data_IF_056878877112
#
_entry.id   IF_056878877112
#
_cell.length_a   1.000
_cell.length_b   1.000
_cell.length_c   1.000
_cell.angle_alpha   90.00
_cell.angle_beta   90.00
_cell.angle_gamma   90.00
#
_symmetry.space_group_name_H-M   'P 1'
#
loop_
_entity.id
_entity.type
_entity.pdbx_description
1 polymer ?
#
# COMPACT_ATOMS: atom_id res chain seq x y z
N UNK A 1 12.65 -20.58 -11.67
CA UNK A 1 12.21 -20.35 -10.20
C UNK A 1 12.05 -18.79 -10.46
N UNK A 2 11.50 -18.17 -10.59
CA UNK A 2 11.46 -16.84 -11.14
C UNK A 2 11.60 -15.93 -9.35
N UNK A 3 12.60 -15.60 -8.71
CA UNK A 3 13.09 -14.70 -7.53
C UNK A 3 11.73 -13.95 -7.16
N UNK A 4 10.87 -14.88 -6.38
CA UNK A 4 9.62 -13.43 -5.92
C UNK A 4 9.95 -12.05 -5.56
N UNK A 5 11.37 -12.30 -5.13
CA UNK A 5 12.00 -11.04 -4.45
C UNK A 5 11.79 -9.59 -5.24
N UNK A 6 12.07 -10.11 -6.56
CA UNK A 6 12.74 -9.06 -7.85
C UNK A 6 11.34 -9.00 -8.30
N UNK A 7 10.32 -10.01 -8.44
CA UNK A 7 9.02 -9.24 -9.04
C UNK A 7 8.26 -8.11 -8.23
N UNK A 8 8.49 -8.34 -6.89
CA UNK A 8 7.97 -7.20 -6.03
C UNK A 8 8.76 -5.82 -5.92
N UNK A 9 10.16 -6.11 -5.71
CA UNK A 9 11.00 -4.90 -5.87
C UNK A 9 10.75 -3.99 -7.76
N UNK A 10 10.44 -5.13 -8.65
CA UNK A 10 10.36 -4.09 -10.03
C UNK A 10 9.13 -3.60 -9.93
N UNK A 11 7.86 -4.30 -9.08
CA UNK A 11 6.93 -3.32 -9.46
C UNK A 11 6.30 -2.41 -8.73
N UNK A 12 7.38 -2.06 -7.81
CA UNK A 12 7.11 -0.76 -6.65
C UNK A 12 7.82 -0.41 -6.97
N UNK A 13 9.03 -0.16 -8.30
CA UNK A 13 10.18 0.98 -8.86
C UNK A 13 10.05 1.33 -9.80
N UNK A 14 8.84 0.65 -11.02
CA UNK A 14 9.38 1.10 -12.77
C UNK A 14 7.83 1.66 -12.93
N UNK A 15 7.32 2.72 -12.17
CA UNK A 15 6.87 3.89 -12.52
C UNK A 15 7.73 4.83 -13.78
N UNK A 16 8.99 4.76 -13.83
CA UNK A 16 10.53 5.49 -14.11
C UNK A 16 11.21 4.81 -15.37
N UNK A 17 11.03 4.78 -16.72
CA UNK A 17 11.68 4.65 -17.81
C UNK A 17 12.25 3.06 -17.49
N UNK A 18 12.07 2.28 -18.93
CA UNK A 18 12.79 1.81 -19.59
C UNK A 18 12.49 1.59 -20.87
N UNK A 19 13.33 1.56 -21.61
CA UNK A 19 13.12 1.07 -23.29
C UNK A 19 13.49 0.39 -23.49
N UNK A 20 12.00 -0.27 -24.46
CA UNK A 20 12.02 -1.74 -24.59
C UNK A 20 13.46 -2.63 -25.56
N UNK A 21 13.11 -3.82 -25.42
CA UNK A 21 13.41 -4.80 -26.73
C UNK A 21 12.59 -5.88 -27.24
N UNK A 22 12.52 -5.54 -28.20
CA UNK A 22 11.79 -6.20 -29.59
C UNK A 22 10.98 -8.18 -29.19
N UNK A 23 9.89 -8.40 -29.11
CA UNK A 23 9.80 -9.62 -29.62
C UNK A 23 8.27 -10.02 -29.00
N UNK A 24 7.20 -10.70 -29.71
CA UNK A 24 5.65 -10.43 -29.80
C UNK A 24 5.26 -10.60 -28.97
N UNK A 25 4.94 -9.54 -27.50
CA UNK A 25 4.43 -9.65 -26.76
C UNK A 25 2.76 -9.98 -27.22
N UNK A 26 2.28 -10.84 -26.66
CA UNK A 26 0.94 -10.97 -26.33
C UNK A 26 0.27 -10.30 -25.45
N UNK A 27 -0.04 -9.17 -25.58
CA UNK A 27 -0.54 -7.74 -24.79
C UNK A 27 -1.68 -8.49 -23.89
N UNK A 28 -1.14 -8.88 -23.12
CA UNK A 28 -2.38 -9.48 -22.00
C UNK A 28 -2.67 -7.97 -21.40
N UNK A 29 -4.40 -7.70 -21.93
CA UNK A 29 -4.97 -6.39 -21.05
C UNK A 29 -5.26 -6.79 -19.76
N UNK A 30 -4.45 -6.57 -18.75
CA UNK A 30 -4.63 -6.57 -17.67
C UNK A 30 -5.66 -5.43 -17.00
N UNK A 31 -6.56 -6.24 -16.14
CA UNK A 31 -7.65 -5.73 -15.43
C UNK A 31 -7.31 -5.36 -14.17
N UNK A 32 -7.09 -4.08 -13.55
CA UNK A 32 -7.57 -3.80 -12.28
C UNK A 32 -8.78 -3.85 -11.34
N UNK A 33 -8.40 -4.50 -10.19
CA UNK A 33 -9.12 -4.82 -9.18
C UNK A 33 -8.75 -3.86 -7.90
N UNK A 34 -9.72 -2.57 -7.51
CA UNK A 34 -9.04 -1.29 -6.74
C UNK A 34 -9.89 -1.71 -5.79
N UNK A 35 -8.93 -1.68 -4.13
CA UNK A 35 -9.55 -1.52 -3.08
C UNK A 35 -9.24 -0.53 -2.43
N UNK A 36 -10.31 0.50 -2.13
CA UNK A 36 -10.15 1.46 -1.03
C UNK A 36 -9.78 1.48 0.72
N UNK A 37 -9.18 1.66 1.09
CA UNK A 37 -8.96 1.13 2.52
C UNK A 37 -9.42 2.82 3.24
N UNK A 38 -10.58 2.82 3.69
CA UNK A 38 -10.86 3.96 4.94
C UNK A 38 -11.07 3.43 5.97
N UNK A 39 -10.93 4.19 7.06
CA UNK A 39 -10.83 3.96 8.65
C UNK A 39 -10.48 5.55 9.45
N UNK A 40 -10.11 4.94 11.00
CA UNK A 40 -10.08 6.62 11.45
C UNK A 40 -8.12 6.05 11.58
N UNK A 41 -7.82 7.55 11.57
CA UNK A 41 -6.54 7.19 12.33
C UNK A 41 -5.95 6.00 13.36
N UNK A 42 -5.02 5.67 13.07
CA UNK A 42 -4.64 4.16 14.03
C UNK A 42 -5.06 3.16 14.15
N UNK A 43 -6.07 2.79 12.67
CA UNK A 43 -6.77 1.55 13.28
C UNK A 43 -5.73 0.76 12.24
N UNK A 44 -5.03 0.70 11.63
CA UNK A 44 -4.58 -0.19 10.90
C UNK A 44 -3.87 -0.14 9.84
N UNK A 45 -4.88 0.60 8.80
CA UNK A 45 -4.60 0.62 7.28
C UNK A 45 -3.29 0.27 6.39
N UNK A 46 -2.31 0.59 6.80
CA UNK A 46 -1.27 0.55 6.40
C UNK A 46 -0.55 -0.67 6.88
N UNK A 47 -1.15 -1.09 8.41
CA UNK A 47 -0.60 -2.58 8.59
C UNK A 47 -1.06 -3.51 7.85
N UNK A 48 -2.35 -3.48 7.49
CA UNK A 48 -2.95 -4.32 6.10
C UNK A 48 -2.60 -4.28 5.36
N UNK A 49 -1.70 -3.42 4.50
CA UNK A 49 -1.15 -3.41 3.31
C UNK A 49 -0.11 -4.26 3.88
N UNK A 50 0.97 -4.10 4.80
CA UNK A 50 2.13 -4.82 4.97
C UNK A 50 1.66 -6.16 5.40
N UNK A 51 0.53 -6.31 5.98
CA UNK A 51 0.11 -7.84 6.17
C UNK A 51 -0.55 -9.12 4.88
N UNK A 52 -1.13 -7.89 3.99
CA UNK A 52 -1.24 -8.77 2.75
C UNK A 52 -0.24 -8.91 1.88
N UNK A 53 1.00 -8.00 1.88
CA UNK A 53 1.86 -8.08 1.06
C UNK A 53 2.88 -9.44 1.40
N UNK A 54 2.86 -9.30 2.78
CA UNK A 54 3.51 -10.52 3.50
C UNK A 54 2.50 -12.00 3.17
N UNK A 55 1.50 -12.02 3.17
CA UNK A 55 0.28 -13.45 2.71
C UNK A 55 0.62 -13.58 1.56
N UNK A 56 0.56 -12.50 0.53
CA UNK A 56 1.04 -13.04 -0.98
C UNK A 56 2.38 -13.69 -0.93
N UNK A 57 3.43 -13.16 -0.25
CA UNK A 57 4.61 -13.45 -0.98
C UNK A 57 5.01 -14.77 0.44
N UNK A 58 4.60 -15.28 1.16
CA UNK A 58 4.99 -16.31 1.71
C UNK A 58 3.11 -17.48 1.83
N UNK A 59 4.43 -18.99 1.54
CA UNK A 59 2.97 -19.55 0.97
C UNK A 59 2.26 -20.36 2.12
N UNK A 60 3.15 -20.33 3.31
CA UNK A 60 2.37 -20.59 4.87
C UNK A 60 2.66 -19.84 6.05
N UNK A 61 1.94 -20.02 6.95
CA UNK A 61 2.07 -19.26 8.55
C UNK A 61 3.98 -19.47 8.79
N UNK A 62 4.04 -20.71 8.74
CA UNK A 62 5.81 -20.93 9.29
C UNK A 62 6.53 -20.45 8.20
N UNK A 63 6.73 -20.63 7.23
CA UNK A 63 7.41 -19.47 5.99
C UNK A 63 7.35 -17.97 6.88
N UNK A 64 6.44 -17.33 6.61
CA UNK A 64 6.66 -16.24 7.49
C UNK A 64 7.03 -15.70 8.70
N UNK A 65 6.84 -16.80 9.45
CA UNK A 65 7.29 -16.63 10.96
C UNK A 65 8.77 -16.70 11.04
N UNK A 66 9.65 -17.92 10.24
CA UNK A 66 10.81 -17.90 10.22
C UNK A 66 11.36 -16.88 9.04
N UNK A 67 11.13 -16.19 8.53
CA UNK A 67 11.70 -15.03 7.12
C UNK A 67 12.13 -13.44 7.49
N UNK A 68 12.45 -12.81 7.12
CA UNK A 68 12.44 -11.63 7.35
C UNK A 68 10.86 -10.96 6.43
N UNK A 69 10.07 -10.15 7.52
CA UNK A 69 9.27 -9.41 7.30
C UNK A 69 9.01 -8.70 5.75
N UNK A 70 8.21 -8.69 4.86
CA UNK A 70 8.40 -7.58 3.76
C UNK A 70 7.72 -6.33 4.15
N UNK A 71 8.35 -5.08 4.44
CA UNK A 71 7.43 -4.18 5.26
C UNK A 71 7.69 -3.56 3.43
N UNK A 72 6.67 -2.23 3.45
CA UNK A 72 5.97 -2.22 2.24
C UNK A 72 6.00 -0.48 2.60
N UNK A 73 5.03 -0.37 3.80
CA UNK A 73 5.59 0.54 4.38
C UNK A 73 5.63 1.18 5.70
N UNK A 74 6.07 2.03 6.32
CA UNK A 74 6.49 2.32 7.60
C UNK A 74 5.40 2.27 8.50
N UNK A 75 5.79 1.62 9.49
CA UNK A 75 4.35 1.48 10.82
C UNK A 75 5.61 1.87 11.96
N UNK A 76 4.70 2.18 12.54
CA UNK A 76 4.85 2.09 14.31
C UNK A 76 3.76 2.31 15.03
N UNK A 77 3.75 1.32 16.24
CA UNK A 77 2.42 1.31 17.19
C UNK A 77 3.07 0.75 18.90
N UNK A 78 2.55 1.06 19.51
CA UNK A 78 2.85 0.26 20.93
C UNK A 78 2.32 -1.19 20.79
N UNK A 79 2.96 -1.90 21.24
CA UNK A 79 2.61 -3.46 21.80
C UNK A 79 2.85 -4.29 22.86
N UNK A 80 1.60 -4.77 23.60
CA UNK A 80 1.78 -5.34 25.06
C UNK A 80 2.24 -6.40 24.80
N UNK A 81 3.89 -6.62 25.56
CA UNK A 81 4.52 -7.67 26.15
C UNK A 81 4.13 -8.23 27.39
N UNK A 82 3.96 -9.42 27.37
CA UNK A 82 4.10 -10.44 28.50
C UNK A 82 3.33 -10.16 29.60
N UNK A 83 3.15 -10.68 30.80
CA UNK A 83 1.75 -11.00 31.63
C UNK A 83 2.10 -9.72 32.68
N UNK A 84 3.11 -8.91 32.45
CA UNK A 84 2.76 -7.27 33.54
C UNK A 84 2.62 -6.36 32.60
N UNK A 85 1.76 -6.51 31.47
CA UNK A 85 1.47 -5.62 30.14
C UNK A 85 2.36 -3.90 30.14
N UNK A 86 3.52 -4.61 29.98
CA UNK A 86 4.75 -3.87 29.70
C UNK A 86 4.48 -3.40 27.94
N UNK A 87 4.75 -1.52 27.98
CA UNK A 87 4.29 -1.18 26.36
C UNK A 87 5.76 -1.19 25.70
N UNK A 88 5.80 -2.20 24.26
CA UNK A 88 7.01 -1.44 23.63
C UNK A 88 6.50 -1.06 22.66
N UNK A 89 7.33 0.18 22.20
CA UNK A 89 7.63 0.95 20.87
C UNK A 89 8.02 -0.45 19.73
N UNK A 90 6.99 -0.62 18.66
CA UNK A 90 7.34 -1.66 17.86
C UNK A 90 7.37 -0.51 16.35
N UNK A 91 8.55 -0.07 15.54
CA UNK A 91 9.33 0.24 14.39
C UNK A 91 9.35 -0.73 13.47
N UNK A 92 8.95 -0.38 12.26
CA UNK A 92 9.30 -1.02 10.81
C UNK A 92 9.26 -0.81 9.88
N UNK A 93 10.23 -1.06 9.17
CA UNK A 93 10.38 -0.18 7.40
C UNK A 93 11.60 0.85 8.09
N UNK A 94 11.66 1.31 6.51
CA UNK A 94 12.62 2.44 6.17
C UNK A 94 11.47 3.38 6.73
N UNK A 95 12.73 5.16 6.62
CA UNK A 95 11.55 6.84 7.03
C UNK A 95 10.78 6.73 5.45
N UNK A 96 9.55 7.04 5.35
CA UNK A 96 9.23 7.59 4.75
C UNK A 96 8.05 8.75 4.69
N UNK A 97 8.87 9.58 3.56
CA UNK A 97 7.92 11.13 4.59
C UNK A 97 6.46 11.43 4.05
N UNK A 98 5.92 10.31 3.47
CA UNK A 98 4.73 10.10 3.11
C UNK A 98 3.90 9.86 4.42
N UNK A 99 4.98 9.09 5.72
CA UNK A 99 4.41 8.78 7.62
C UNK A 99 4.67 9.43 8.15
N UNK A 100 4.14 10.21 8.78
CA UNK A 100 4.25 10.87 10.05
C UNK A 100 3.66 10.27 11.32
N UNK A 101 4.57 9.68 12.04
CA UNK A 101 4.46 9.40 13.49
C UNK A 101 4.57 9.78 14.68
N UNK A 102 4.68 10.72 14.24
CA UNK A 102 4.91 11.63 15.49
C UNK A 102 4.25 12.18 16.72
N UNK A 103 2.83 12.31 15.97
CA UNK A 103 1.78 12.69 17.19
C UNK A 103 0.97 11.74 16.96
N UNK A 104 0.26 11.16 18.49
CA UNK A 104 -0.81 10.30 18.29
C UNK A 104 -1.68 10.68 17.84
N UNK A 105 -2.87 9.97 17.43
CA UNK A 105 -3.94 10.27 16.70
C UNK A 105 -4.48 11.67 15.75
N UNK A 106 -3.44 11.94 15.27
CA UNK A 106 -3.14 12.43 13.98
C UNK A 106 -2.94 10.94 12.39
N UNK A 107 -3.70 11.39 11.39
CA UNK A 107 -3.11 10.67 10.30
C UNK A 107 -1.61 10.60 10.43
N UNK A 108 -1.36 8.97 10.13
CA UNK A 108 -0.19 8.59 9.76
C UNK A 108 0.08 8.46 8.35
N UNK A 109 -0.37 8.12 7.55
CA UNK A 109 -0.66 8.26 6.31
C UNK A 109 -0.86 10.17 5.93
N UNK A 110 -0.22 10.98 4.99
CA UNK A 110 -0.52 11.94 4.81
C UNK A 110 -1.21 12.32 3.12
N UNK A 111 -0.76 11.42 2.09
CA UNK A 111 -1.15 11.50 1.13
C UNK A 111 -1.64 9.92 0.59
N UNK A 112 -2.70 9.83 -0.07
CA UNK A 112 -3.25 9.05 -0.57
C UNK A 112 -2.58 8.10 -1.83
N UNK A 113 -2.11 6.63 -1.36
CA UNK A 113 -0.79 5.86 -2.19
C UNK A 113 -1.35 4.69 -2.79
N UNK A 114 -1.40 4.46 -3.95
CA UNK A 114 -1.63 2.81 -4.41
C UNK A 114 -0.31 2.47 -4.52
N UNK A 115 -0.93 0.92 -3.71
CA UNK A 115 0.03 -0.23 -4.00
C UNK A 115 -0.60 -1.51 -5.23
N UNK A 116 0.21 -1.90 -5.85
CA UNK A 116 -0.25 -2.57 -6.96
C UNK A 116 0.26 -4.29 -6.71
N UNK A 117 -0.23 -5.33 -6.49
CA UNK A 117 -0.30 -6.68 -6.60
C UNK A 117 -1.08 -7.49 -7.50
N UNK A 118 0.30 -8.08 -7.74
CA UNK A 118 -0.18 -9.28 -8.61
C UNK A 118 -1.59 -10.67 -8.51
N UNK A 119 -2.43 -10.62 -8.69
CA UNK A 119 -3.26 -10.90 -8.27
C UNK A 119 -3.60 -12.57 -8.67
N UNK A 120 -4.01 -12.45 -10.13
CA UNK A 120 -4.48 -13.80 -11.00
C UNK A 120 -4.29 -13.24 -12.40
N UNK A 121 -4.17 -14.10 -13.38
CA UNK A 121 -3.60 -14.17 -14.79
C UNK A 121 -4.53 -13.14 -15.41
N UNK A 122 -3.63 -11.77 -16.06
CA UNK A 122 -4.13 -10.62 -16.14
C UNK A 122 -4.87 -9.99 -15.52
N UNK A 123 -5.12 -10.01 -14.06
CA UNK A 123 -5.53 -9.65 -13.03
C UNK A 123 -4.97 -8.71 -12.35
N UNK A 124 -4.61 -7.30 -12.05
CA UNK A 124 -3.98 -6.92 -11.08
C UNK A 124 -4.95 -6.16 -9.98
N UNK A 125 -4.32 -6.35 -8.48
CA UNK A 125 -5.24 -5.93 -7.15
C UNK A 125 -4.43 -4.06 -6.91
N UNK A 126 -4.82 -3.56 -6.88
CA UNK A 126 -4.56 -2.20 -6.14
C UNK A 126 -5.57 -1.71 -5.28
N UNK A 127 -4.37 -1.56 -4.31
CA UNK A 127 -5.02 -1.34 -3.19
C UNK A 127 -4.53 0.23 -2.68
N UNK A 128 -5.39 1.41 -1.98
CA UNK A 128 -5.31 2.36 -1.74
C UNK A 128 -5.15 2.74 -0.80
N UNK A 129 -4.41 3.43 -0.09
CA UNK A 129 -3.90 3.67 1.27
C UNK A 129 -4.18 5.06 1.05
N UNK A 130 -5.26 5.83 2.34
CA UNK A 130 -5.18 6.73 2.18
C UNK A 130 -5.36 7.38 4.18
N UNK A 131 -5.31 8.88 4.08
CA UNK A 131 -5.06 9.42 5.13
C UNK A 131 -6.49 8.34 5.81
N UNK A 132 -5.96 8.68 7.61
CA UNK A 132 -7.78 8.61 8.52
C UNK A 132 -8.39 9.91 8.67
N UNK A 133 -9.27 9.29 8.87
CA UNK A 133 -10.18 10.32 9.61
C UNK A 133 -10.91 10.51 11.42
N UNK A 134 -10.77 11.57 11.89
CA UNK A 134 -10.75 11.62 13.03
C UNK A 134 -9.50 11.62 14.12
N UNK A 135 -8.62 13.02 12.82
CA UNK A 135 -7.81 13.30 12.81
C UNK A 135 -7.53 14.31 13.97
N UNK A 136 -6.69 14.35 15.03
CA UNK A 136 -6.50 15.35 16.62
C UNK A 136 -6.32 16.48 16.13
N UNK A 137 -5.86 17.46 14.87
CA UNK A 137 -5.84 18.33 14.41
C UNK A 137 -7.19 19.32 14.11
N UNK A 138 -8.55 18.11 14.28
CA UNK A 138 -9.86 18.67 13.76
C UNK A 138 -10.02 18.28 12.48
N UNK A 139 -11.75 19.16 12.57
CA UNK A 139 -12.43 18.97 11.32
C UNK A 139 -12.11 19.60 10.02
N UNK A 140 -11.26 20.47 10.01
CA UNK A 140 -10.52 21.13 8.81
C UNK A 140 -9.79 19.99 8.13
N UNK A 141 -8.71 19.63 9.15
CA UNK A 141 -7.87 18.28 8.63
C UNK A 141 -8.53 17.32 7.96
N UNK A 142 -9.66 17.13 8.66
CA UNK A 142 -10.51 15.76 8.13
C UNK A 142 -11.08 16.21 6.69
N UNK A 143 -11.69 17.50 6.53
CA UNK A 143 -11.97 17.23 5.14
C UNK A 143 -11.20 17.47 3.96
N UNK A 144 -9.75 18.28 4.27
CA UNK A 144 -8.43 18.05 3.30
C UNK A 144 -8.53 16.90 3.23
N UNK A 145 -8.12 15.68 3.87
CA UNK A 145 -8.09 14.19 4.16
C UNK A 145 -9.05 13.59 3.21
N UNK A 146 -10.30 14.20 3.23
CA UNK A 146 -11.31 13.35 2.54
C UNK A 146 -11.68 14.02 0.80
N UNK A 147 -10.97 15.45 0.65
CA UNK A 147 -10.56 15.87 -0.62
C UNK A 147 -9.39 15.29 -1.20
N UNK A 148 -8.59 14.95 -0.16
CA UNK A 148 -7.18 14.05 -1.25
C UNK A 148 -7.73 12.87 -1.62
N UNK A 149 -9.00 12.29 -0.47
CA UNK A 149 -9.34 11.36 -1.19
C UNK A 149 -9.85 10.73 -2.63
N UNK A 150 -11.05 11.81 -2.35
CA UNK A 150 -11.67 12.30 -3.70
C UNK A 150 -10.65 12.53 -5.13
N UNK A 151 -9.90 13.40 -5.01
CA UNK A 151 -9.07 13.82 -5.94
C UNK A 151 -8.13 12.57 -6.83
N UNK A 152 -7.96 11.41 -5.69
CA UNK A 152 -6.82 10.17 -6.04
C UNK A 152 -7.89 9.17 -6.39
N UNK A 153 -9.22 9.17 -6.19
CA UNK A 153 -10.08 8.43 -7.00
C UNK A 153 -10.56 8.93 -8.16
N UNK A 154 -10.64 10.30 -8.44
CA UNK A 154 -10.64 10.99 -9.99
C UNK A 154 -9.14 10.61 -10.56
N UNK A 155 -8.43 10.63 -10.47
CA UNK A 155 -7.05 10.81 -11.01
C UNK A 155 -6.88 9.04 -11.46
N UNK A 156 -7.10 8.25 -10.88
CA UNK A 156 -7.12 6.23 -11.04
C UNK A 156 -8.33 6.29 -11.83
N UNK A 157 -9.36 6.98 -11.68
CA UNK A 157 -10.73 6.72 -12.90
C UNK A 157 -9.76 7.63 -14.19
N UNK A 158 -9.17 8.74 -14.38
CA UNK A 158 -8.89 9.15 -15.56
C UNK A 158 -8.17 8.28 -16.05
N UNK A 159 -6.89 7.84 -15.53
CA UNK A 159 -5.80 6.98 -15.85
C UNK A 159 -6.24 5.70 -16.47
N UNK A 160 -7.02 5.25 -15.91
CA UNK A 160 -7.49 3.76 -16.19
C UNK A 160 -8.28 4.52 -17.72
N UNK A 161 -9.44 5.32 -17.96
CA UNK A 161 -10.03 5.62 -19.23
C UNK A 161 -8.98 6.21 -20.02
N UNK A 162 -7.92 6.55 -19.83
CA UNK A 162 -7.14 7.04 -21.11
C UNK A 162 -6.24 5.76 -21.97
N UNK A 163 -6.12 4.93 -21.24
CA UNK A 163 -5.50 3.64 -20.76
C UNK A 163 -6.38 2.62 -21.52
N UNK A 164 -7.65 2.83 -22.00
CA UNK A 164 -8.42 1.92 -22.43
C UNK A 164 -8.60 2.22 -23.67
N UNK A 165 -8.99 4.04 -23.94
CA UNK A 165 -8.61 4.75 -25.54
C UNK A 165 -7.52 4.05 -26.14
N UNK A 166 -6.59 4.45 -25.22
CA UNK A 166 -5.36 4.14 -26.30
C UNK A 166 -5.30 2.46 -26.89
N UNK A 167 -5.85 2.11 -26.62
CA UNK A 167 -6.22 0.00 -26.97
C UNK A 167 -6.87 0.03 -27.63
N UNK A 168 -7.54 0.86 -28.04
CA UNK A 168 -8.48 0.87 -29.06
C UNK A 168 -7.80 1.28 -30.10
#
# INVERSE_FOLDING_TARGET
MINKRESYSKVISNSAKRKAPSAPQSSIDYKYISILLVGESGVGKSTFINAFANYLTFSTLNQAQFNQPIVVIQVSFLMTVNDNFDEQLVKFGDTDSNEDHSNSGQSVTQQCKSYVFNFSRGKLLRIIDTPGFGDTRGDTQDEHNMEAILISLILIASASYSSRMRAN
#
